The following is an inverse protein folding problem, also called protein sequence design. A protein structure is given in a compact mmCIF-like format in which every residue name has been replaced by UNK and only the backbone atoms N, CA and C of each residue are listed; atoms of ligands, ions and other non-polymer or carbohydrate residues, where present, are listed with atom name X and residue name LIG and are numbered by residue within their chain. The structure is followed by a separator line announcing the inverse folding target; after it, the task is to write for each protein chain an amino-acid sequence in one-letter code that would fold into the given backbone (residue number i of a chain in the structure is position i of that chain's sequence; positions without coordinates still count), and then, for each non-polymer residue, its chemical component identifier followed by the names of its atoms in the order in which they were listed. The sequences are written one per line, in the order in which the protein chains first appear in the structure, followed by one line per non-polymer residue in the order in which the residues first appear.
data_IF_289442500137
#
_entry.id   IF_289442500137
#
_cell.length_a   1.000
_cell.length_b   1.000
_cell.length_c   1.000
_cell.angle_alpha   90.00
_cell.angle_beta   90.00
_cell.angle_gamma   90.00
#
_symmetry.space_group_name_H-M   'P 1'
#
loop_
_entity.id
_entity.type
_entity.pdbx_description
1 polymer ?
#
# COMPACT_ATOMS: atom_id res chain seq x y z
N UNK A 1 28.23 -6.35 38.81
CA UNK A 1 28.22 -7.47 37.60
C UNK A 1 27.24 -8.24 36.93
N UNK A 2 27.07 -7.76 35.54
CA UNK A 2 25.57 -7.75 34.87
C UNK A 2 25.75 -8.66 34.34
N UNK A 3 24.81 -10.34 34.90
CA UNK A 3 24.60 -11.31 33.96
C UNK A 3 23.95 -10.90 32.75
N UNK A 4 24.88 -11.18 31.89
CA UNK A 4 24.22 -10.86 30.27
C UNK A 4 23.34 -12.09 30.41
N UNK A 5 21.96 -11.66 30.20
CA UNK A 5 21.55 -12.83 29.63
C UNK A 5 21.42 -13.46 28.51
N UNK A 6 21.55 -14.53 28.37
CA UNK A 6 21.91 -15.43 27.24
C UNK A 6 20.56 -16.43 27.14
N UNK A 7 20.27 -16.56 25.56
CA UNK A 7 19.11 -17.40 25.29
C UNK A 7 18.23 -16.82 25.13
N UNK A 8 16.81 -17.15 25.01
CA UNK A 8 15.46 -17.04 24.78
C UNK A 8 15.38 -16.09 25.39
N UNK A 9 15.29 -15.87 26.69
CA UNK A 9 15.41 -14.44 27.86
C UNK A 9 15.94 -13.12 27.46
N UNK A 10 16.85 -12.73 26.61
CA UNK A 10 17.29 -11.84 26.07
C UNK A 10 17.10 -11.58 24.82
N UNK A 11 16.22 -12.54 24.08
CA UNK A 11 15.27 -11.83 22.37
C UNK A 11 14.93 -10.37 22.66
N UNK A 12 15.28 -9.47 21.93
CA UNK A 12 14.83 -8.01 21.80
C UNK A 12 15.44 -7.16 22.94
N UNK A 13 16.34 -7.47 23.58
CA UNK A 13 17.61 -6.65 23.96
C UNK A 13 18.60 -6.57 23.34
N UNK A 14 18.81 -5.09 23.75
CA UNK A 14 19.63 -4.11 22.62
C UNK A 14 21.22 -4.84 22.54
N UNK A 15 21.75 -5.09 21.50
CA UNK A 15 23.13 -6.18 21.26
C UNK A 15 22.54 -7.53 20.55
N UNK A 16 21.41 -7.66 20.80
CA UNK A 16 20.71 -8.74 20.31
C UNK A 16 20.53 -8.95 18.76
N UNK A 17 20.41 -9.74 17.72
CA UNK A 17 19.93 -9.69 16.73
C UNK A 17 18.98 -11.18 15.84
N UNK A 18 18.04 -10.84 15.60
CA UNK A 18 17.00 -11.99 16.05
C UNK A 18 16.24 -11.76 14.51
N UNK A 19 16.14 -12.81 13.61
CA UNK A 19 15.06 -12.05 12.47
C UNK A 19 14.15 -13.56 12.89
N UNK A 20 13.18 -13.27 12.47
CA UNK A 20 11.57 -14.09 12.66
C UNK A 20 11.88 -14.76 10.96
N UNK A 21 11.59 -16.41 12.09
CA UNK A 21 11.46 -17.57 10.55
C UNK A 21 10.73 -16.77 9.85
N UNK A 22 10.82 -17.40 8.20
CA UNK A 22 9.52 -16.95 7.08
C UNK A 22 8.30 -17.62 6.98
N UNK A 23 8.48 -18.64 7.78
CA UNK A 23 7.10 -19.11 8.44
C UNK A 23 5.95 -17.86 8.88
N UNK A 24 5.97 -17.11 9.85
CA UNK A 24 5.99 -16.21 10.21
C UNK A 24 5.07 -14.70 9.49
N UNK A 25 6.42 -14.69 8.53
CA UNK A 25 6.09 -13.99 7.56
C UNK A 25 5.19 -14.26 6.51
N UNK A 26 4.80 -15.48 6.07
CA UNK A 26 3.60 -16.31 5.53
C UNK A 26 2.51 -16.02 6.63
N UNK A 27 2.82 -16.22 7.27
CA UNK A 27 1.33 -16.13 8.23
C UNK A 27 0.53 -14.49 8.31
N UNK A 28 1.35 -13.77 8.64
CA UNK A 28 1.49 -12.58 7.94
C UNK A 28 0.26 -11.94 6.46
N UNK A 29 1.05 -12.25 5.61
CA UNK A 29 0.75 -12.52 4.25
C UNK A 29 -0.45 -13.51 3.27
N UNK A 30 -0.57 -14.34 4.54
CA UNK A 30 -1.78 -15.21 4.10
C UNK A 30 -2.98 -14.41 3.52
N UNK A 31 -4.10 -14.96 3.19
CA UNK A 31 -4.14 -16.15 2.10
C UNK A 31 -2.87 -15.31 0.57
N UNK A 32 -2.11 -14.36 0.65
CA UNK A 32 -1.93 -14.18 -0.89
C UNK A 32 -0.58 -14.67 -0.92
N UNK A 33 -0.16 -14.65 -1.91
CA UNK A 33 1.06 -15.50 -2.69
C UNK A 33 2.40 -14.79 -1.98
N UNK A 34 3.48 -15.81 -1.20
CA UNK A 34 4.70 -15.31 -0.64
C UNK A 34 4.55 -13.98 -0.25
N UNK A 35 6.21 -13.95 -0.31
CA UNK A 35 6.18 -12.30 1.08
C UNK A 35 7.39 -11.05 0.18
N UNK A 36 7.60 -9.92 1.25
CA UNK A 36 8.57 -8.98 0.86
C UNK A 36 9.73 -9.66 0.02
N UNK A 37 10.02 -8.82 -1.00
CA UNK A 37 10.71 -9.50 -2.09
C UNK A 37 10.37 -10.08 -3.70
N UNK A 38 8.98 -10.66 -3.14
CA UNK A 38 8.41 -11.13 -4.54
C UNK A 38 7.46 -9.97 -4.76
N UNK A 39 7.32 -10.07 -6.42
CA UNK A 39 6.32 -9.23 -6.95
C UNK A 39 4.84 -9.61 -7.23
N UNK A 40 4.63 -11.18 -6.22
CA UNK A 40 3.40 -11.47 -5.37
C UNK A 40 2.47 -10.90 -5.14
N UNK A 41 1.10 -10.80 -5.07
CA UNK A 41 0.17 -10.23 -3.93
C UNK A 41 0.80 -10.15 -2.30
N UNK A 42 1.46 -10.87 -2.11
CA UNK A 42 2.12 -11.31 -0.62
C UNK A 42 3.52 -10.02 -0.31
N UNK A 43 4.01 -10.07 -1.43
CA UNK A 43 4.92 -8.78 -1.41
C UNK A 43 4.45 -7.45 -1.75
N UNK A 44 3.24 -6.88 -2.50
CA UNK A 44 3.10 -5.97 -2.86
C UNK A 44 1.85 -5.56 -2.26
N UNK A 45 0.60 -6.41 -2.14
CA UNK A 45 -0.46 -5.93 -1.42
C UNK A 45 -0.40 -5.51 0.25
N UNK A 46 0.10 -4.52 0.52
CA UNK A 46 -0.26 -4.31 1.65
C UNK A 46 -1.14 -3.34 2.55
N UNK A 47 -1.62 -3.84 3.65
CA UNK A 47 -2.93 -2.52 4.10
C UNK A 47 -2.55 -1.34 4.39
N UNK A 48 -3.62 -0.76 3.91
CA UNK A 48 -3.18 0.75 3.89
C UNK A 48 -4.89 1.30 5.16
N UNK A 49 -4.58 2.34 5.80
CA UNK A 49 -6.03 2.77 7.10
C UNK A 49 -5.53 4.50 6.43
N UNK A 50 -6.37 4.82 5.71
CA UNK A 50 -7.01 6.55 5.78
C UNK A 50 -7.91 6.89 6.24
N UNK A 51 -7.67 8.10 7.22
CA UNK A 51 -8.85 8.44 7.64
C UNK A 51 -9.06 10.31 7.15
N UNK A 52 -10.31 10.46 6.18
CA UNK A 52 -10.41 12.29 5.66
C UNK A 52 -11.55 12.38 6.19
N UNK A 53 -11.19 13.80 6.32
CA UNK A 53 -12.45 14.62 7.48
C UNK A 53 -13.53 14.61 6.16
N UNK A 54 -15.00 14.41 6.76
CA UNK A 54 -15.93 14.30 6.18
C UNK A 54 -16.40 13.43 4.72
N UNK A 55 -15.10 12.29 4.54
CA UNK A 55 -15.37 11.43 3.96
C UNK A 55 -16.63 10.56 4.14
N UNK A 56 -17.28 9.66 3.48
CA UNK A 56 -18.42 9.30 3.67
C UNK A 56 -17.87 7.54 3.27
N UNK A 57 -17.03 7.25 3.20
CA UNK A 57 -15.97 6.05 3.34
C UNK A 57 -15.52 5.58 4.43
N UNK A 58 -16.45 4.93 4.86
CA UNK A 58 -16.18 4.65 6.26
C UNK A 58 -15.91 2.61 6.16
N UNK A 59 -14.73 2.30 7.53
CA UNK A 59 -14.28 1.00 7.57
C UNK A 59 -13.91 0.74 6.25
N UNK A 60 -13.42 -1.26 6.21
CA UNK A 60 -13.05 -1.70 5.32
C UNK A 60 -13.67 -1.67 4.54
N UNK A 61 -13.07 -1.94 3.29
CA UNK A 61 -13.54 -1.39 1.63
C UNK A 61 -12.33 -2.46 1.26
N UNK A 62 -13.08 -2.43 -0.64
CA UNK A 62 -11.96 -3.02 -1.87
C UNK A 62 -11.35 -2.78 -2.55
N UNK A 63 -11.48 -1.32 -2.19
CA UNK A 63 -10.69 -0.75 -3.44
C UNK A 63 -9.39 -0.78 -3.10
N UNK A 64 -8.68 -0.93 -4.21
CA UNK A 64 -7.46 -1.04 -4.81
C UNK A 64 -6.51 0.40 -5.13
N UNK A 65 -6.08 0.89 -4.47
CA UNK A 65 -4.74 1.78 -5.08
C UNK A 65 -3.61 1.50 -4.82
N UNK A 66 -2.77 2.30 -5.75
CA UNK A 66 -1.27 2.23 -5.74
C UNK A 66 -0.68 2.81 -4.87
N UNK A 67 0.77 3.10 -5.00
CA UNK A 67 1.27 3.73 -4.04
C UNK A 67 1.65 5.23 -4.58
N UNK A 68 1.43 5.49 -6.11
CA UNK A 68 1.72 6.62 -6.69
C UNK A 68 0.46 7.43 -6.93
N UNK A 69 -0.41 6.59 -6.27
CA UNK A 69 -1.56 7.67 -6.18
C UNK A 69 -1.23 8.65 -4.64
N UNK A 70 -0.86 8.55 -3.72
CA UNK A 70 -0.55 9.09 -3.04
C UNK A 70 -0.11 10.56 -3.17
N UNK A 71 0.67 11.04 -3.92
CA UNK A 71 1.30 12.22 -4.55
C UNK A 71 0.03 13.14 -4.85
N UNK A 72 -0.74 12.64 -6.32
CA UNK A 72 -1.61 13.65 -6.55
C UNK A 72 -2.53 13.81 -5.57
N UNK A 73 -2.70 12.97 -4.57
CA UNK A 73 -4.07 13.04 -3.29
C UNK A 73 -3.43 14.12 -2.58
N UNK A 74 -2.37 13.98 -2.40
CA UNK A 74 -1.84 15.23 -1.29
C UNK A 74 -1.95 16.59 -2.15
N UNK A 75 -1.87 16.18 -3.49
CA UNK A 75 -1.34 18.06 -4.12
C UNK A 75 -2.93 18.08 -4.39
N UNK A 76 -3.91 17.67 -4.93
CA UNK A 76 -5.15 17.75 -4.59
C UNK A 76 -5.88 18.10 -3.42
N UNK A 77 -5.94 17.40 -2.37
CA UNK A 77 -5.63 17.82 -1.29
C UNK A 77 -5.28 19.14 -0.15
N UNK A 78 -4.13 19.49 -0.86
CA UNK A 78 -3.38 20.81 -0.84
C UNK A 78 -4.07 22.31 -1.79
N UNK A 79 -4.59 21.79 -2.82
CA UNK A 79 -5.11 22.67 -3.95
C UNK A 79 -3.72 23.00 -4.66
N UNK A 80 -2.72 22.20 -4.99
CA UNK A 80 -1.70 22.36 -5.50
C UNK A 80 -1.29 21.58 -6.65
N UNK A 81 -1.31 22.45 -8.33
CA UNK A 81 -1.07 21.70 -9.19
C UNK A 81 0.76 20.85 -9.40
N UNK A 82 0.23 19.69 -10.33
CA UNK A 82 1.19 19.40 -10.44
C UNK A 82 1.96 20.16 -11.64
N UNK A 83 3.57 20.35 -11.30
CA UNK A 83 4.33 21.07 -12.53
C UNK A 83 5.52 20.02 -12.97
N UNK A 84 5.98 20.36 -14.09
CA UNK A 84 7.10 19.33 -14.26
C UNK A 84 8.14 19.97 -14.58
N UNK A 85 8.26 21.09 -13.65
CA UNK A 85 9.25 21.64 -13.27
C UNK A 85 9.27 22.23 -11.74
N UNK A 86 10.33 21.56 -11.11
CA UNK A 86 10.61 22.39 -9.63
C UNK A 86 11.59 22.93 -9.20
N UNK A 87 12.06 24.34 -9.03
CA UNK A 87 13.13 24.83 -8.36
C UNK A 87 13.72 24.68 -9.44
N UNK A 88 13.47 25.03 -10.61
CA UNK A 88 14.12 25.13 -11.77
C UNK A 88 14.94 23.77 -12.15
N UNK A 89 14.11 22.36 -11.65
CA UNK A 89 14.71 21.10 -12.31
C UNK A 89 13.43 20.83 -12.59
N UNK A 90 13.64 19.68 -13.98
CA UNK A 90 13.17 18.82 -14.73
C UNK A 90 12.49 17.59 -13.42
N UNK A 91 11.25 17.23 -13.06
CA UNK A 91 10.82 16.14 -12.26
C UNK A 91 10.22 15.06 -12.91
N UNK A 92 10.01 13.89 -12.69
CA UNK A 92 9.55 12.85 -13.19
C UNK A 92 7.97 13.22 -13.14
N UNK A 93 7.01 12.52 -14.20
CA UNK A 93 5.69 12.57 -14.65
C UNK A 93 4.61 11.87 -13.51
N UNK A 94 3.87 12.93 -12.80
CA UNK A 94 3.14 11.85 -11.65
C UNK A 94 2.37 10.75 -12.46
N UNK A 95 2.41 9.69 -12.16
CA UNK A 95 1.75 8.50 -12.73
C UNK A 95 0.21 8.02 -12.25
N UNK A 96 0.05 8.13 -10.93
CA UNK A 96 -0.90 8.06 -10.56
C UNK A 96 -2.09 8.88 -10.66
N UNK A 97 -3.86 8.34 -9.66
CA UNK A 97 -4.96 9.67 -9.57
C UNK A 97 -5.09 9.37 -8.21
N UNK A 98 -5.24 11.13 -7.74
CA UNK A 98 -5.84 11.29 -6.84
C UNK A 98 -7.10 10.60 -6.57
N UNK A 99 -7.23 9.87 -4.95
CA UNK A 99 -8.40 9.37 -4.16
C UNK A 99 -9.04 10.19 -4.36
N UNK A 100 -9.22 11.92 -3.92
CA UNK A 100 -10.18 12.65 -3.59
C UNK A 100 -11.47 12.20 -3.57
N UNK A 101 -11.27 12.03 -5.26
CA UNK A 101 -13.04 12.11 -5.86
C UNK A 101 -13.72 10.89 -5.08
N UNK A 102 -12.82 9.78 -4.87
CA UNK A 102 -13.43 8.59 -3.87
C UNK A 102 -13.59 9.04 -2.70
N UNK A 103 -12.40 9.20 -1.59
CA UNK A 103 -12.98 9.65 -0.35
C UNK A 103 -14.20 10.79 -0.63
N UNK A 104 -14.22 12.04 -1.06
CA UNK A 104 -15.66 12.42 -1.03
C UNK A 104 -16.71 12.07 -1.69
N UNK A 105 -16.72 11.04 -2.37
CA UNK A 105 -18.32 10.21 -2.98
C UNK A 105 -18.67 9.28 -2.20
N UNK A 106 -17.26 8.37 -2.34
CA UNK A 106 -17.70 7.27 -1.46
C UNK A 106 -17.80 5.87 -2.56
N UNK A 107 -17.47 6.47 -3.91
CA UNK A 107 -17.16 5.35 -5.02
C UNK A 107 -15.81 5.57 -6.28
N UNK A 108 -15.84 4.17 -6.36
CA UNK A 108 -14.71 4.90 -6.79
C UNK A 108 -14.88 4.58 -8.65
N UNK A 109 -14.43 5.85 -9.38
CA UNK A 109 -14.96 5.88 -10.92
C UNK A 109 -13.29 5.68 -11.57
N UNK A 110 -12.15 5.42 -11.01
CA UNK A 110 -11.33 5.60 -11.49
C UNK A 110 -11.46 4.65 -12.70
N UNK A 111 -10.24 4.90 -14.32
CA UNK A 111 -10.41 3.34 -15.24
C UNK A 111 -9.92 2.45 -14.70
N UNK A 112 -9.85 1.58 -15.44
CA UNK A 112 -9.05 0.21 -14.90
C UNK A 112 -7.74 0.78 -15.60
N UNK A 113 -6.86 0.84 -14.22
CA UNK A 113 -5.62 0.84 -15.19
C UNK A 113 -4.65 -1.02 -14.74
N UNK A 114 -3.73 -0.63 -15.61
CA UNK A 114 -2.47 -1.45 -15.52
C UNK A 114 -1.04 -1.43 -14.88
N UNK A 115 -0.86 -1.58 -13.61
CA UNK A 115 0.54 -1.51 -12.92
C UNK A 115 1.64 -2.87 -13.13
N UNK A 116 2.62 -2.16 -13.51
CA UNK A 116 3.81 -3.39 -13.82
C UNK A 116 4.36 -3.10 -12.58
N UNK A 117 4.81 -3.96 -12.14
CA UNK A 117 6.46 -4.40 -10.99
C UNK A 117 6.91 -5.43 -11.71
N UNK A 118 8.34 -4.76 -11.65
CA UNK A 118 9.40 -6.11 -12.05
C UNK A 118 10.33 -5.59 -10.99
N UNK A 119 11.32 -6.70 -10.36
CA UNK A 119 12.13 -6.50 -9.44
C UNK A 119 12.65 -7.86 -9.29
N UNK A 120 14.30 -8.00 -9.38
CA UNK A 120 15.17 -8.74 -9.18
C UNK A 120 14.76 -10.45 -10.30
N UNK A 121 14.66 -9.75 -11.42
CA UNK A 121 13.97 -10.64 -12.64
C UNK A 121 12.68 -11.13 -13.04
N UNK A 122 11.65 -11.07 -11.36
CA UNK A 122 10.20 -11.17 -11.46
C UNK A 122 9.51 -10.07 -11.93
N UNK A 123 8.33 -10.43 -12.78
CA UNK A 123 7.32 -9.46 -13.47
C UNK A 123 6.24 -9.97 -13.37
N UNK A 124 5.17 -9.15 -13.00
CA UNK A 124 4.13 -8.96 -12.71
C UNK A 124 3.17 -7.85 -13.47
N UNK A 125 2.01 -8.11 -14.12
CA UNK A 125 1.42 -7.10 -14.51
C UNK A 125 -0.05 -7.22 -13.68
N UNK A 126 -0.89 -5.99 -13.53
CA UNK A 126 -1.95 -6.08 -12.78
C UNK A 126 -3.09 -5.03 -12.86
N UNK A 127 -3.99 -5.58 -13.56
CA UNK A 127 -5.35 -4.67 -13.83
C UNK A 127 -6.10 -4.40 -12.35
N UNK A 128 -5.84 -3.06 -11.94
CA UNK A 128 -6.82 -2.52 -10.86
C UNK A 128 -8.19 -2.26 -11.24
N UNK A 129 -8.76 -2.91 -11.04
CA UNK A 129 -10.18 -2.84 -10.94
C UNK A 129 -10.58 -2.39 -9.64
N UNK A 130 -11.79 -1.43 -9.65
CA UNK A 130 -12.85 -1.24 -8.34
C UNK A 130 -13.34 -2.51 -8.87
N UNK A 131 -13.53 -3.63 -8.09
CA UNK A 131 -14.76 -4.63 -7.69
C UNK A 131 -15.97 -4.17 -7.30
N UNK A 132 -16.78 -3.06 -8.02
CA UNK A 132 -18.06 -2.87 -7.24
C UNK A 132 -18.93 -4.03 -7.07
N UNK A 133 -18.58 -4.81 -6.33
CA UNK A 133 -19.55 -5.95 -5.75
C UNK A 133 -20.16 -5.22 -4.51
N UNK A 134 -21.18 -4.28 -4.81
CA UNK A 134 -22.66 -3.92 -3.52
C UNK A 134 -22.70 -5.52 -3.06
N UNK A 135 -22.49 -5.28 -1.48
CA UNK A 135 -22.73 -5.85 -1.07
C UNK A 135 -23.85 -5.52 -0.29
N UNK A 136 -24.42 -4.92 -0.66
CA UNK A 136 -26.04 -4.88 -0.62
C UNK A 136 -26.73 -6.45 -0.70
N UNK A 137 -27.47 -6.95 -0.05
CA UNK A 137 -28.45 -8.18 0.20
C UNK A 137 -27.43 -9.42 0.51
N UNK A 138 -26.65 -9.62 1.24
CA UNK A 138 -26.90 -11.22 2.15
C UNK A 138 -27.64 -10.77 3.35
N UNK A 139 -29.18 -10.43 3.31
CA UNK A 139 -29.92 -10.99 4.76
C UNK A 139 -30.11 -12.69 4.28
#
# INVERSE_FOLDING_TARGET
MISARKGIDAMGLSGRFVLRNPQWAKASSAPSRLLKTFVTEGGTLVPMIMRFPGSPASGRNAVIGDLRDLVPTILDAAHVSEEPMVEGRKVAIVEGRSLLPWLRKGRDDRPVEEVAFEKYGQATVRFLMCCARNSAKRT
#
